data_IF_587656372793
#
_entry.id   IF_587656372793
#
_cell.length_a   1.000
_cell.length_b   1.000
_cell.length_c   1.000
_cell.angle_alpha   90.00
_cell.angle_beta   90.00
_cell.angle_gamma   90.00
#
_symmetry.space_group_name_H-M   'P 1'
#
loop_
_entity.id
_entity.type
_entity.pdbx_description
1 polymer ?
#
# COMPACT_ATOMS: atom_id res chain seq x y z
N UNK A 1 18.35 -96.33 14.40
CA UNK A 1 18.39 -95.77 15.72
C UNK A 1 18.79 -94.39 15.77
N UNK A 2 18.30 -93.23 14.97
CA UNK A 2 18.32 -91.99 14.25
C UNK A 2 17.91 -91.16 15.24
N UNK A 3 18.77 -90.08 16.04
CA UNK A 3 17.99 -88.54 17.36
C UNK A 3 17.71 -87.90 16.60
N UNK A 4 16.48 -87.35 16.34
CA UNK A 4 16.20 -86.17 15.98
C UNK A 4 16.41 -85.11 17.00
N UNK A 5 17.18 -84.09 16.34
CA UNK A 5 17.48 -82.91 17.06
C UNK A 5 16.06 -81.79 17.13
N UNK A 6 15.19 -81.24 18.28
CA UNK A 6 14.64 -80.30 18.37
C UNK A 6 15.25 -78.34 18.13
N UNK A 7 14.65 -77.97 17.18
CA UNK A 7 15.49 -76.92 17.33
C UNK A 7 14.32 -75.57 17.89
N UNK A 8 14.41 -75.33 18.96
CA UNK A 8 13.80 -73.91 19.07
C UNK A 8 13.68 -73.02 18.38
N UNK A 9 12.99 -72.12 17.76
CA UNK A 9 13.05 -71.11 17.00
C UNK A 9 12.43 -69.97 18.31
N UNK A 10 13.45 -69.20 18.54
CA UNK A 10 13.50 -67.89 20.03
C UNK A 10 12.33 -66.76 18.54
N UNK A 11 11.86 -66.36 18.66
CA UNK A 11 10.65 -65.09 17.83
C UNK A 11 11.09 -64.06 18.62
N UNK A 12 12.41 -62.91 18.44
CA UNK A 12 12.27 -61.95 18.68
C UNK A 12 11.03 -61.01 18.09
N UNK A 13 10.13 -60.63 19.35
CA UNK A 13 9.14 -59.28 19.13
C UNK A 13 10.05 -57.90 18.80
N UNK A 14 10.04 -57.04 17.67
CA UNK A 14 11.00 -55.86 17.22
C UNK A 14 9.75 -55.08 17.68
N UNK A 15 9.49 -54.33 18.55
CA UNK A 15 8.55 -53.25 19.19
C UNK A 15 9.01 -52.39 18.28
N UNK A 16 8.20 -52.40 17.09
CA UNK A 16 8.63 -50.44 16.60
C UNK A 16 7.67 -49.65 17.81
N UNK A 17 8.88 -49.16 17.91
CA UNK A 17 8.32 -47.38 19.05
C UNK A 17 7.69 -46.27 17.47
N UNK A 18 6.63 -45.86 17.13
CA UNK A 18 5.64 -44.88 16.17
C UNK A 18 6.41 -44.06 16.95
N UNK A 19 7.78 -42.98 16.82
CA UNK A 19 7.70 -41.82 17.01
C UNK A 19 6.95 -40.54 16.09
N UNK A 20 5.59 -40.72 16.44
CA UNK A 20 4.48 -40.08 15.69
C UNK A 20 5.61 -38.88 15.90
N UNK A 21 5.77 -38.08 15.27
CA UNK A 21 6.74 -36.81 14.77
C UNK A 21 5.50 -35.75 14.57
N UNK A 22 4.94 -35.20 15.69
CA UNK A 22 3.84 -33.79 15.20
C UNK A 22 4.64 -33.26 14.76
N UNK A 23 4.67 -33.08 13.76
CA UNK A 23 4.87 -31.85 12.68
C UNK A 23 4.18 -30.45 12.73
N UNK A 24 4.22 -30.20 13.68
CA UNK A 24 3.41 -28.84 14.11
C UNK A 24 4.47 -27.84 12.71
N UNK A 25 2.73 -27.90 12.09
CA UNK A 25 2.73 -26.89 10.57
C UNK A 25 2.74 -25.59 11.29
N UNK A 26 4.64 -25.36 10.70
CA UNK A 26 4.45 -23.82 11.19
C UNK A 26 3.69 -23.26 10.28
N UNK A 27 2.37 -22.21 10.57
CA UNK A 27 1.88 -21.40 9.97
C UNK A 27 2.57 -20.45 9.51
N UNK A 28 2.42 -20.09 8.31
CA UNK A 28 3.38 -19.06 7.54
C UNK A 28 3.27 -17.80 7.81
N UNK A 29 4.54 -16.78 7.72
CA UNK A 29 4.58 -15.63 8.66
C UNK A 29 3.18 -15.11 7.91
N UNK A 30 2.54 -14.07 8.87
CA UNK A 30 1.65 -13.22 8.36
C UNK A 30 2.21 -12.16 7.38
N UNK A 31 1.85 -11.67 6.54
CA UNK A 31 2.10 -10.87 4.86
C UNK A 31 1.85 -9.64 5.77
N UNK A 32 2.86 -8.78 5.42
CA UNK A 32 1.79 -7.18 5.83
C UNK A 32 1.65 -6.19 4.29
N UNK A 33 0.60 -6.77 4.59
CA UNK A 33 -0.30 -6.50 3.40
C UNK A 33 -1.34 -5.53 4.12
N UNK A 34 -1.23 -4.27 3.37
CA UNK A 34 -2.17 -3.11 3.36
C UNK A 34 -3.48 -2.88 2.40
N UNK A 35 -4.33 -1.97 2.99
CA UNK A 35 -5.71 -1.89 1.88
C UNK A 35 -5.88 -0.72 1.76
N UNK A 36 -5.97 -0.26 0.30
CA UNK A 36 -6.70 0.95 0.64
C UNK A 36 -8.30 1.18 0.98
N UNK A 37 -8.88 2.24 1.75
CA UNK A 37 -10.12 1.34 2.18
C UNK A 37 -11.03 2.36 1.09
N UNK A 38 -11.10 3.15 0.02
CA UNK A 38 -12.15 3.41 -0.92
C UNK A 38 -12.16 1.91 -1.68
N UNK A 39 -11.03 0.96 -1.37
CA UNK A 39 -11.60 -0.39 -2.23
C UNK A 39 -13.27 -0.94 -1.76
N UNK A 40 -13.40 -0.08 0.03
CA UNK A 40 -15.00 -0.31 -0.05
C UNK A 40 -16.14 0.41 0.52
N UNK A 41 -15.44 1.23 -0.59
CA UNK A 41 -16.05 2.71 -0.22
C UNK A 41 -17.93 2.50 -0.18
N UNK A 42 -18.34 1.46 -0.64
CA UNK A 42 -19.57 1.60 -0.66
C UNK A 42 -20.29 1.14 0.49
N UNK A 43 -19.80 -0.27 0.90
CA UNK A 43 -20.03 -0.91 1.98
C UNK A 43 -19.59 -0.15 3.40
N UNK A 44 -18.59 0.95 3.52
CA UNK A 44 -18.13 1.68 4.25
C UNK A 44 -18.71 2.58 4.62
N UNK A 45 -19.85 3.40 3.56
CA UNK A 45 -20.82 4.39 3.45
C UNK A 45 -22.04 3.95 4.32
N UNK A 46 -22.49 2.75 4.30
CA UNK A 46 -23.56 1.63 4.14
C UNK A 46 -23.35 1.66 5.96
N UNK A 47 -21.88 0.74 6.27
CA UNK A 47 -21.79 0.15 7.36
C UNK A 47 -20.41 0.25 8.05
N UNK A 48 -19.77 0.94 8.23
CA UNK A 48 -18.24 1.31 8.24
C UNK A 48 -18.15 0.55 9.27
N UNK A 49 -18.50 0.45 11.00
CA UNK A 49 -17.68 -0.41 11.90
C UNK A 49 -17.57 -2.38 11.56
N UNK A 50 -18.69 -2.09 10.82
CA UNK A 50 -19.14 -3.83 9.74
C UNK A 50 -17.86 -4.21 9.12
N UNK A 51 -17.37 -2.84 7.94
CA UNK A 51 -16.61 -3.51 7.09
C UNK A 51 -15.14 -2.83 7.32
N UNK A 52 -14.70 -2.17 8.50
CA UNK A 52 -13.88 -2.74 9.22
C UNK A 52 -13.46 -3.79 9.79
N UNK A 53 -14.57 -4.37 11.09
CA UNK A 53 -14.07 -5.30 10.85
C UNK A 53 -13.76 -6.51 10.04
N UNK A 54 -14.53 -6.44 8.73
CA UNK A 54 -14.33 -7.80 7.54
C UNK A 54 -12.94 -6.94 7.06
N UNK A 55 -12.62 -6.45 6.82
CA UNK A 55 -11.22 -6.08 6.14
C UNK A 55 -10.19 -6.73 7.66
N UNK A 56 -10.28 -6.18 8.75
CA UNK A 56 -9.58 -7.34 9.25
C UNK A 56 -9.80 -8.70 9.93
N UNK A 57 -10.54 -9.10 9.76
CA UNK A 57 -10.83 -10.79 9.16
C UNK A 57 -10.59 -11.56 7.85
N UNK A 58 -10.41 -10.63 6.90
CA UNK A 58 -9.88 -10.74 5.46
C UNK A 58 -7.78 -11.31 5.79
N UNK A 59 -7.46 -10.67 6.78
CA UNK A 59 -6.31 -10.85 7.32
C UNK A 59 -5.39 -9.30 6.92
N UNK A 60 -6.05 -8.31 6.27
CA UNK A 60 -5.19 -7.05 5.84
C UNK A 60 -4.37 -7.01 7.25
N UNK A 61 -2.90 -6.22 7.38
CA UNK A 61 -2.59 -6.03 8.62
C UNK A 61 -2.39 -4.33 8.73
N UNK A 62 -2.54 -3.39 7.67
CA UNK A 62 -3.23 -1.78 7.76
C UNK A 62 -4.08 -1.41 6.99
N UNK A 63 -4.54 -0.29 7.50
CA UNK A 63 -5.57 0.53 5.97
C UNK A 63 -4.33 1.76 5.74
N UNK A 64 -5.49 2.28 4.06
CA UNK A 64 -5.04 3.40 3.79
C UNK A 64 -6.20 3.83 3.94
N UNK A 65 -6.51 5.33 4.77
CA UNK A 65 -7.63 5.87 4.75
C UNK A 65 -8.06 6.65 3.18
N UNK A 66 -9.18 6.64 2.45
CA UNK A 66 -9.96 7.94 1.55
C UNK A 66 -10.73 8.85 2.14
N UNK A 67 -11.12 8.93 3.60
CA UNK A 67 -11.87 9.67 3.79
C UNK A 67 -11.84 10.83 5.05
N UNK A 68 -10.72 11.62 4.43
CA UNK A 68 -10.25 12.83 5.85
C UNK A 68 -11.23 14.06 5.19
N UNK A 69 -11.48 14.57 6.09
CA UNK A 69 -12.25 16.02 5.83
C UNK A 69 -12.34 16.38 7.41
N UNK A 70 -12.34 18.29 7.66
CA UNK A 70 -12.25 18.51 8.54
C UNK A 70 -11.99 18.11 9.82
N UNK A 71 -10.52 17.68 9.72
CA UNK A 71 -10.02 17.21 10.49
C UNK A 71 -10.35 15.55 11.48
N UNK A 72 -11.28 15.00 10.52
CA UNK A 72 -11.77 13.93 10.74
C UNK A 72 -11.79 12.57 9.77
N UNK A 73 -11.60 11.55 9.85
CA UNK A 73 -11.97 10.15 9.31
C UNK A 73 -12.61 9.58 9.32
N UNK A 74 -13.99 9.47 8.05
CA UNK A 74 -14.78 9.27 7.94
C UNK A 74 -16.07 9.64 8.99
N UNK A 75 -16.05 10.80 9.39
CA UNK A 75 -16.91 11.69 10.15
C UNK A 75 -16.29 11.06 11.79
N UNK A 76 -15.05 10.41 12.24
CA UNK A 76 -14.77 10.43 13.13
C UNK A 76 -13.59 11.05 13.55
N UNK A 77 -12.80 11.31 15.20
CA UNK A 77 -12.16 11.93 15.82
C UNK A 77 -10.67 10.52 15.25
N UNK A 78 -9.79 11.77 14.77
CA UNK A 78 -8.73 10.70 14.95
C UNK A 78 -8.29 9.71 15.50
N UNK A 79 -8.47 9.90 16.97
CA UNK A 79 -8.25 8.61 18.19
C UNK A 79 -9.10 7.75 18.09
N UNK A 80 -10.71 8.25 17.91
CA UNK A 80 -11.77 6.94 17.36
C UNK A 80 -11.07 6.23 16.34
N UNK A 81 -11.06 6.88 15.32
CA UNK A 81 -11.10 6.56 14.11
C UNK A 81 -9.61 4.96 14.12
N UNK A 82 -8.36 5.83 14.97
CA UNK A 82 -7.36 4.72 14.91
C UNK A 82 -7.79 3.59 16.10
N UNK A 83 -8.93 3.72 17.49
CA UNK A 83 -9.45 3.14 17.92
C UNK A 83 -9.88 1.93 17.34
N UNK A 84 -10.76 2.07 16.50
CA UNK A 84 -11.81 1.28 15.69
C UNK A 84 -10.96 -0.14 14.60
N UNK A 85 -10.27 0.62 14.04
CA UNK A 85 -8.67 0.08 13.27
C UNK A 85 -8.16 -0.98 13.99
N UNK A 86 -7.73 -0.45 14.68
CA UNK A 86 -6.84 -0.97 16.17
C UNK A 86 -7.52 -2.00 16.74
N UNK A 87 -8.60 -2.20 17.07
CA UNK A 87 -9.87 -2.91 17.96
C UNK A 87 -10.45 -4.43 16.55
N UNK A 88 -9.80 -3.42 15.11
CA UNK A 88 -10.20 -4.93 13.87
C UNK A 88 -8.77 -5.84 13.66
N UNK A 89 -7.88 -5.41 14.32
CA UNK A 89 -6.48 -6.13 14.55
C UNK A 89 -5.43 -5.75 13.24
N UNK A 90 -5.92 -3.79 12.66
CA UNK A 90 -4.97 -3.70 11.64
C UNK A 90 -4.28 -2.33 12.34
N UNK A 91 -3.47 -1.74 11.81
CA UNK A 91 -2.71 -0.39 12.01
C UNK A 91 -3.26 0.92 11.01
N UNK A 92 -3.35 1.92 11.31
CA UNK A 92 -3.77 2.89 10.60
C UNK A 92 -2.17 3.32 9.92
N UNK A 93 -2.22 3.34 8.81
CA UNK A 93 -0.75 3.28 8.05
C UNK A 93 -0.93 4.84 7.25
N UNK A 94 -1.59 5.30 6.79
CA UNK A 94 -1.89 5.97 5.16
C UNK A 94 -3.23 6.64 4.97
N UNK A 95 -3.38 8.11 4.36
CA UNK A 95 -3.89 8.54 3.96
C UNK A 95 -4.30 9.03 3.10
N UNK A 96 -4.80 8.68 1.72
CA UNK A 96 -5.57 9.55 0.39
C UNK A 96 -6.14 11.28 1.03
N UNK A 97 -4.90 12.12 0.92
CA UNK A 97 -5.70 13.56 1.07
C UNK A 97 -4.64 14.30 0.79
N UNK A 98 -5.51 15.18 0.22
CA UNK A 98 -4.92 16.24 -0.75
C UNK A 98 -5.63 17.97 -0.32
N UNK A 99 -5.08 18.54 -0.75
CA UNK A 99 -5.45 19.85 -1.46
C UNK A 99 -5.51 20.86 -2.50
N UNK A 100 -5.81 21.16 -3.33
CA UNK A 100 -5.67 21.44 -4.45
C UNK A 100 -5.23 23.00 -4.34
N UNK A 101 -4.17 23.20 -5.10
CA UNK A 101 -4.01 24.86 -5.34
C UNK A 101 -5.01 26.02 -5.75
N UNK A 102 -5.45 27.19 -5.29
CA UNK A 102 -6.28 27.86 -5.85
C UNK A 102 -5.22 28.50 -7.31
N UNK A 103 -6.13 28.92 -8.18
CA UNK A 103 -5.58 29.97 -9.26
C UNK A 103 -4.00 31.12 -8.77
N UNK A 104 -4.68 31.68 -7.62
CA UNK A 104 -3.93 32.59 -7.09
C UNK A 104 -2.87 32.12 -6.14
N UNK A 105 -2.57 31.21 -6.07
CA UNK A 105 -1.48 30.07 -5.70
C UNK A 105 -0.30 29.40 -6.51
N UNK A 106 -1.16 29.11 -7.68
CA UNK A 106 -0.63 28.88 -9.19
C UNK A 106 0.25 29.94 -9.47
N UNK A 107 -0.27 31.16 -9.58
CA UNK A 107 0.35 32.47 -10.06
C UNK A 107 1.43 32.90 -9.34
N UNK A 108 1.31 32.94 -8.23
CA UNK A 108 2.10 33.64 -7.24
C UNK A 108 3.33 32.88 -6.42
N UNK A 109 3.18 31.52 -6.08
CA UNK A 109 4.23 30.58 -5.73
C UNK A 109 3.84 30.98 -4.04
N UNK A 110 2.81 31.49 -3.43
CA UNK A 110 2.50 32.05 -2.33
C UNK A 110 1.34 31.07 -1.85
N UNK A 111 1.75 29.74 -0.66
CA UNK A 111 1.02 28.64 -0.69
C UNK A 111 0.19 28.98 0.77
N UNK A 112 0.66 30.12 1.26
CA UNK A 112 0.28 30.55 3.32
C UNK A 112 -1.34 30.13 3.50
N UNK A 113 -2.18 30.18 2.33
CA UNK A 113 -3.49 29.52 2.47
C UNK A 113 -3.71 28.24 2.62
N UNK A 114 -3.04 27.16 1.41
CA UNK A 114 -2.65 26.04 1.37
C UNK A 114 -2.02 25.55 2.60
N UNK A 115 -1.44 26.08 3.52
CA UNK A 115 -0.61 25.94 4.42
C UNK A 115 -1.01 25.18 5.79
N UNK A 116 -1.85 26.48 5.91
CA UNK A 116 -2.85 26.78 7.11
C UNK A 116 -3.65 25.26 7.20
N UNK A 117 -4.27 24.90 5.93
CA UNK A 117 -4.87 23.87 6.12
C UNK A 117 -4.21 22.21 6.38
N UNK A 118 -2.82 22.43 6.11
CA UNK A 118 -2.13 20.96 6.12
C UNK A 118 -1.42 21.18 6.99
N UNK A 119 -1.26 22.27 7.93
CA UNK A 119 -0.92 22.31 9.24
C UNK A 119 -1.71 21.64 10.08
N UNK A 120 -2.76 21.90 9.94
CA UNK A 120 -4.54 20.96 10.64
C UNK A 120 -4.50 20.02 10.22
N UNK A 121 -4.13 19.54 9.34
CA UNK A 121 -4.37 18.20 8.32
C UNK A 121 -3.17 17.15 8.99
N UNK A 122 -2.19 17.42 9.07
CA UNK A 122 -0.62 16.76 9.66
C UNK A 122 -1.10 16.55 11.35
N UNK A 123 -1.38 17.48 12.02
CA UNK A 123 -1.87 17.55 13.36
C UNK A 123 -2.99 16.09 13.47
N UNK A 124 -3.98 16.05 12.67
CA UNK A 124 -5.06 15.09 12.46
C UNK A 124 -4.44 13.91 12.46
N UNK A 125 -3.98 13.93 11.16
CA UNK A 125 -2.82 12.92 10.86
C UNK A 125 -2.11 12.34 11.90
N UNK A 126 -0.94 12.74 12.81
CA UNK A 126 -0.33 12.60 13.50
C UNK A 126 -1.13 11.80 15.29
N UNK A 127 -2.25 12.31 15.16
CA UNK A 127 -2.84 11.87 16.10
C UNK A 127 -3.55 10.97 15.96
N UNK A 128 -3.62 10.53 14.41
CA UNK A 128 -4.60 8.76 14.04
C UNK A 128 -3.18 8.16 14.33
N UNK A 129 -2.06 8.48 14.28
CA UNK A 129 -0.80 7.65 14.52
C UNK A 129 -0.20 7.07 12.80
N UNK A 130 -0.81 8.06 11.80
CA UNK A 130 0.03 7.57 10.66
C UNK A 130 0.96 7.94 10.41
N UNK A 131 1.78 7.40 9.37
CA UNK A 131 3.16 7.30 9.21
C UNK A 131 3.21 7.85 8.16
N UNK A 132 1.95 8.21 7.13
CA UNK A 132 2.14 8.29 6.15
C UNK A 132 1.17 9.30 5.45
N UNK A 133 1.12 10.29 4.58
CA UNK A 133 0.31 10.78 4.17
C UNK A 133 0.42 11.26 2.56
N UNK A 134 -0.43 10.95 1.78
CA UNK A 134 -0.01 10.30 0.42
C UNK A 134 -1.30 11.51 -0.53
N UNK A 135 -0.80 12.30 -1.52
CA UNK A 135 -1.85 13.30 -2.25
C UNK A 135 -2.06 12.22 -3.13
N UNK A 136 -3.46 11.80 -3.90
CA UNK A 136 -3.78 10.77 -4.60
C UNK A 136 -4.22 11.29 -6.17
N UNK A 137 -4.02 12.48 -5.87
CA UNK A 137 -4.41 13.37 -7.73
C UNK A 137 -4.22 14.91 -7.78
N UNK A 138 -3.44 15.20 -9.04
CA UNK A 138 -3.62 16.29 -9.29
C UNK A 138 -4.09 16.39 -10.79
N UNK A 139 -4.78 17.69 -11.22
CA UNK A 139 -5.32 17.97 -12.72
C UNK A 139 -3.93 17.96 -13.31
N UNK A 140 -3.78 18.13 -14.72
CA UNK A 140 -2.50 17.88 -15.70
C UNK A 140 -2.43 19.60 -15.88
N UNK A 141 -1.07 20.22 -15.54
CA UNK A 141 -0.79 21.02 -15.72
C UNK A 141 -0.88 21.56 -17.03
N UNK A 142 -0.66 22.99 -17.22
CA UNK A 142 -0.75 23.79 -18.68
C UNK A 142 0.40 23.79 -19.09
N UNK A 143 1.65 24.35 -18.25
CA UNK A 143 2.66 24.28 -18.17
C UNK A 143 4.30 23.73 -17.84
N UNK A 144 5.13 23.76 -17.75
CA UNK A 144 6.33 23.16 -16.91
C UNK A 144 6.51 24.22 -15.94
N UNK A 145 5.85 25.29 -16.02
CA UNK A 145 5.70 26.68 -15.32
C UNK A 145 4.96 26.11 -13.63
N UNK A 146 3.78 26.04 -14.28
CA UNK A 146 2.53 25.41 -13.39
C UNK A 146 3.25 23.84 -12.46
N UNK A 147 3.37 23.17 -13.30
CA UNK A 147 3.92 21.91 -12.83
C UNK A 147 5.39 22.39 -11.65
N UNK A 148 6.53 22.58 -11.92
CA UNK A 148 7.42 23.06 -11.11
C UNK A 148 6.43 23.84 -10.08
N UNK A 149 5.99 24.61 -9.83
CA UNK A 149 5.23 25.44 -8.55
C UNK A 149 4.62 24.32 -7.89
N UNK A 150 3.62 23.42 -8.72
CA UNK A 150 3.15 22.26 -7.61
C UNK A 150 4.60 21.40 -7.19
N UNK A 151 5.34 20.83 -7.97
CA UNK A 151 6.53 20.16 -7.33
C UNK A 151 7.35 21.07 -5.51
N UNK A 152 6.92 22.57 -5.88
CA UNK A 152 7.64 23.10 -5.14
C UNK A 152 6.76 22.86 -3.13
N UNK A 153 5.30 22.77 -3.72
CA UNK A 153 3.99 22.79 -3.17
C UNK A 153 4.45 21.54 -2.26
N UNK A 154 4.25 20.67 -3.00
CA UNK A 154 4.61 19.18 -2.30
C UNK A 154 6.12 19.00 -1.72
N UNK A 155 7.39 19.68 -1.97
CA UNK A 155 7.94 20.06 -1.35
C UNK A 155 7.84 20.53 0.21
N UNK A 156 7.14 21.59 0.02
CA UNK A 156 6.54 22.36 1.48
C UNK A 156 6.17 21.39 1.69
N UNK A 157 5.01 20.66 1.77
CA UNK A 157 4.35 19.55 2.58
C UNK A 157 4.76 18.98 3.14
N UNK A 158 6.28 18.12 2.33
CA UNK A 158 6.96 17.14 2.81
C UNK A 158 7.70 17.49 3.93
N UNK A 159 8.32 18.98 3.88
CA UNK A 159 9.24 19.73 4.47
C UNK A 159 8.27 19.63 5.83
N UNK A 160 6.96 20.15 6.22
CA UNK A 160 6.09 19.99 7.54
C UNK A 160 5.72 18.84 8.08
N UNK A 161 5.43 17.95 7.49
CA UNK A 161 4.56 16.37 7.27
C UNK A 161 6.69 15.88 7.93
N UNK A 162 7.51 16.03 7.34
CA UNK A 162 8.66 15.59 8.14
C UNK A 162 8.97 16.15 9.40
N UNK A 163 8.93 17.46 9.39
CA UNK A 163 8.82 18.25 10.91
C UNK A 163 7.56 17.16 12.35
N UNK A 164 6.90 16.93 11.68
CA UNK A 164 5.71 16.60 12.70
C UNK A 164 5.72 14.56 12.43
N UNK A 165 6.97 14.27 11.81
CA UNK A 165 7.03 12.79 12.02
C UNK A 165 6.54 11.68 10.85
N UNK A 166 6.33 12.24 10.12
CA UNK A 166 5.68 11.58 9.37
C UNK A 166 6.11 11.99 7.94
N UNK A 167 6.13 11.20 6.82
CA UNK A 167 6.29 11.03 5.69
C UNK A 167 5.64 11.66 4.62
N UNK A 168 5.39 12.63 3.43
CA UNK A 168 4.56 13.02 2.28
C UNK A 168 5.02 12.34 1.07
N UNK A 169 3.72 11.86 0.23
CA UNK A 169 3.90 11.17 -0.83
C UNK A 169 2.94 11.62 -1.70
N UNK A 170 3.09 11.40 -3.33
CA UNK A 170 2.42 11.48 -4.44
C UNK A 170 2.20 10.25 -4.97
N UNK A 171 0.82 9.58 -5.47
CA UNK A 171 -0.17 8.76 -5.62
C UNK A 171 -0.23 8.81 -7.12
N UNK A 172 -0.29 8.13 -8.34
CA UNK A 172 -0.35 8.51 -9.63
C UNK A 172 -1.19 7.57 -10.09
N UNK A 173 -2.03 8.25 -11.16
CA UNK A 173 -2.61 7.54 -12.06
C UNK A 173 -2.07 7.46 -13.37
N UNK A 174 -3.02 7.28 -14.59
CA UNK A 174 -2.42 7.08 -15.99
C UNK A 174 -2.08 8.15 -16.56
N UNK A 175 -2.53 9.39 -16.31
CA UNK A 175 -2.74 10.71 -16.51
C UNK A 175 -1.32 11.35 -16.47
N UNK A 176 -0.24 10.75 -15.37
CA UNK A 176 0.62 11.48 -14.90
C UNK A 176 1.96 11.13 -16.38
N UNK A 177 1.71 10.26 -16.94
CA UNK A 177 2.32 9.57 -17.65
C UNK A 177 2.19 10.40 -19.47
N UNK A 178 1.63 11.29 -19.16
CA UNK A 178 1.72 12.23 -20.53
C UNK A 178 2.42 13.58 -20.34
N UNK A 179 2.55 13.41 -21.32
CA UNK A 179 3.50 15.29 -21.81
C UNK A 179 2.87 16.47 -21.16
N UNK A 180 3.68 17.19 -20.20
CA UNK A 180 3.20 18.70 -20.04
C UNK A 180 4.48 19.05 -21.09
N UNK A 181 4.17 19.98 -22.04
CA UNK A 181 5.08 20.31 -22.59
C UNK A 181 5.97 19.26 -23.58
N UNK A 182 7.09 19.38 -23.45
CA UNK A 182 7.78 17.65 -24.06
C UNK A 182 8.22 17.09 -23.08
N UNK A 183 8.08 17.35 -21.45
CA UNK A 183 8.39 16.36 -20.42
C UNK A 183 7.80 15.51 -20.24
N UNK A 184 7.30 14.14 -20.18
CA UNK A 184 6.25 13.28 -18.98
C UNK A 184 6.51 14.18 -17.71
N UNK A 185 5.23 14.45 -17.50
CA UNK A 185 4.48 14.71 -15.89
C UNK A 185 5.43 14.07 -14.84
N UNK A 186 5.14 12.70 -14.73
CA UNK A 186 5.44 12.07 -13.90
C UNK A 186 7.25 12.22 -13.66
N UNK A 187 7.71 11.87 -14.77
CA UNK A 187 9.38 11.85 -14.83
C UNK A 187 9.76 13.18 -14.14
N UNK A 188 9.01 14.58 -14.02
CA UNK A 188 9.16 15.52 -14.19
C UNK A 188 9.39 15.56 -12.96
N UNK A 189 8.05 15.35 -12.02
CA UNK A 189 7.86 15.18 -10.76
C UNK A 189 9.08 14.75 -9.85
N UNK A 190 9.35 13.59 -10.32
CA UNK A 190 10.61 12.77 -9.58
C UNK A 190 12.12 13.50 -9.77
N UNK A 191 12.55 14.25 -10.81
CA UNK A 191 13.27 14.91 -11.14
C UNK A 191 13.06 16.27 -9.66
N UNK A 192 12.05 16.86 -10.13
CA UNK A 192 12.04 18.82 -9.43
C UNK A 192 11.43 18.42 -7.64
N UNK A 193 10.86 17.15 -7.10
CA UNK A 193 10.91 17.01 -5.89
C UNK A 193 11.93 16.22 -5.12
N UNK A 194 12.18 16.93 -3.73
CA UNK A 194 12.95 16.76 -3.19
C UNK A 194 12.83 15.33 -2.35
N UNK A 195 13.63 14.41 -2.57
CA UNK A 195 14.17 12.83 -2.23
C UNK A 195 13.69 12.70 -0.95
N UNK A 196 14.05 13.51 0.10
CA UNK A 196 13.81 13.45 1.05
C UNK A 196 12.81 13.96 1.89
N UNK A 197 11.79 14.80 1.41
CA UNK A 197 10.82 15.10 1.55
C UNK A 197 9.23 14.65 0.91
N UNK A 198 9.84 14.05 -0.11
CA UNK A 198 8.58 13.15 -1.03
C UNK A 198 8.57 11.97 -1.78
N UNK A 199 8.10 11.64 -1.17
CA UNK A 199 7.89 9.53 -1.57
C UNK A 199 7.04 9.89 -2.97
N UNK A 200 7.15 8.75 -3.72
CA UNK A 200 5.71 8.74 -4.56
C UNK A 200 5.33 7.05 -3.94
N UNK A 201 4.09 6.58 -3.91
CA UNK A 201 3.18 5.47 -4.20
C UNK A 201 3.10 5.29 -5.30
N UNK A 202 3.73 3.97 -5.84
CA UNK A 202 3.30 3.96 -7.30
C UNK A 202 2.06 3.18 -7.02
N UNK A 203 0.84 3.48 -7.96
CA UNK A 203 -0.23 3.00 -8.72
C UNK A 203 0.35 1.77 -9.85
N UNK A 204 0.77 0.63 -9.62
CA UNK A 204 1.43 -0.13 -10.95
C UNK A 204 0.45 -0.50 -11.84
N UNK A 205 -1.04 -0.67 -11.63
CA UNK A 205 -1.74 -0.75 -12.70
C UNK A 205 -1.84 0.27 -13.78
N UNK A 206 -2.11 1.79 -12.96
CA UNK A 206 -1.71 2.88 -13.61
C UNK A 206 -0.68 3.17 -14.57
N UNK A 207 0.41 2.66 -13.79
CA UNK A 207 2.06 2.81 -14.87
C UNK A 207 1.92 2.12 -16.06
N UNK A 208 1.18 0.74 -16.05
CA UNK A 208 1.00 0.19 -16.88
C UNK A 208 0.13 0.37 -18.17
N UNK A 209 -1.29 1.87 -17.35
CA UNK A 209 -2.13 2.03 -18.42
C UNK A 209 -1.76 3.08 -18.91
N UNK A 210 -0.70 3.60 -18.25
CA UNK A 210 0.18 5.17 -18.67
C UNK A 210 1.09 4.23 -19.74
N UNK A 211 1.30 3.02 -20.52
CA UNK A 211 2.09 2.72 -20.99
C UNK A 211 3.50 2.93 -20.72
N UNK A 212 3.57 2.56 -19.38
CA UNK A 212 5.65 2.13 -18.65
C UNK A 212 5.16 1.44 -18.05
N UNK A 213 6.13 0.77 -17.72
CA UNK A 213 7.02 -0.58 -16.91
C UNK A 213 6.76 -0.20 -15.49
N UNK A 214 6.73 -0.50 -14.24
CA UNK A 214 6.73 -0.12 -13.24
C UNK A 214 8.18 -0.52 -12.67
N UNK A 215 8.78 -1.91 -13.23
CA UNK A 215 10.43 -2.28 -13.17
C UNK A 215 11.17 -0.95 -13.48
N UNK A 216 10.86 -0.66 -14.34
CA UNK A 216 11.79 0.45 -15.30
C UNK A 216 12.50 1.82 -14.24
N UNK A 217 10.92 2.21 -13.72
CA UNK A 217 11.18 3.63 -12.92
C UNK A 217 11.95 2.98 -11.46
N UNK A 218 11.48 1.97 -11.00
CA UNK A 218 12.31 1.20 -9.67
C UNK A 218 14.09 1.75 -10.02
N UNK A 219 14.27 1.13 -11.06
CA UNK A 219 15.78 1.46 -11.87
C UNK A 219 16.19 2.50 -12.19
N UNK A 220 15.11 3.48 -12.17
CA UNK A 220 15.68 4.91 -13.32
C UNK A 220 15.69 5.38 -11.98
N UNK A 221 14.79 5.54 -11.07
CA UNK A 221 14.71 6.35 -9.56
C UNK A 221 14.59 5.84 -8.65
N UNK A 222 15.44 5.14 -8.23
CA UNK A 222 15.82 3.93 -6.99
C UNK A 222 15.26 4.49 -5.63
N UNK A 223 14.89 3.89 -4.68
CA UNK A 223 14.34 4.25 -3.41
C UNK A 223 12.92 5.46 -2.98
N UNK A 224 12.59 5.82 -4.42
CA UNK A 224 11.37 6.99 -4.71
C UNK A 224 10.22 6.17 -4.01
N UNK A 225 9.94 4.87 -4.66
CA UNK A 225 8.43 4.27 -4.40
C UNK A 225 8.19 3.46 -2.98
N UNK A 226 8.35 4.23 -1.76
CA UNK A 226 8.01 3.83 -0.44
C UNK A 226 7.14 2.56 -0.42
N UNK A 227 5.63 3.42 -1.05
CA UNK A 227 4.07 2.58 -0.81
C UNK A 227 4.09 2.15 -2.57
N UNK A 228 3.33 0.87 -2.93
CA UNK A 228 2.74 0.53 -3.64
C UNK A 228 1.54 0.21 -3.73
N UNK A 229 0.53 0.90 -4.68
CA UNK A 229 -1.03 0.27 -5.09
C UNK A 229 -0.64 -0.59 -5.83
N UNK A 230 -0.56 -2.07 -5.08
CA UNK A 230 -0.69 -2.96 -5.87
C UNK A 230 -2.13 -3.55 -6.67
N UNK A 231 -2.61 -2.91 -7.79
CA UNK A 231 -3.71 -2.83 -8.51
C UNK A 231 -3.74 -3.87 -9.77
N UNK A 232 -5.05 -4.16 -10.08
CA UNK A 232 -5.37 -4.92 -11.73
C UNK A 232 -6.35 -3.80 -12.02
N UNK A 233 -6.81 -4.40 -13.06
CA UNK A 233 -8.30 -4.08 -13.41
C UNK A 233 -9.48 -4.46 -12.86
N UNK A 234 -8.96 -5.48 -11.91
CA UNK A 234 -10.24 -5.88 -10.98
C UNK A 234 -9.29 -6.67 -9.87
N UNK A 235 -10.05 -8.13 -9.74
CA UNK A 235 -8.94 -8.62 -8.80
C UNK A 235 -7.61 -8.42 -8.73
N UNK A 236 -7.01 -8.90 -8.34
CA UNK A 236 -5.54 -9.32 -8.08
C UNK A 236 -4.97 -10.54 -9.48
N UNK A 237 -4.38 -10.41 -10.48
CA UNK A 237 -3.45 -11.50 -11.35
C UNK A 237 -4.40 -12.04 -12.13
N UNK A 238 -6.05 -11.52 -12.03
CA UNK A 238 -6.74 -11.74 -13.46
C UNK A 238 -6.97 -11.41 -14.60
N UNK A 239 -6.21 -10.34 -14.62
CA UNK A 239 -6.34 -9.57 -16.11
C UNK A 239 -5.28 -9.85 -16.99
N UNK A 240 -4.08 -10.72 -16.28
CA UNK A 240 -2.74 -10.74 -16.96
C UNK A 240 -1.67 -9.61 -17.52
N UNK A 241 -2.24 -8.40 -16.95
CA UNK A 241 -2.05 -7.24 -17.91
C UNK A 241 -0.45 -6.68 -16.44
N UNK A 242 -0.54 -6.99 -15.59
CA UNK A 242 0.37 -6.77 -14.17
C UNK A 242 1.06 -7.79 -14.14
N UNK A 243 2.84 -7.32 -13.90
CA UNK A 243 3.92 -8.42 -14.18
C UNK A 243 4.10 -8.35 -12.36
N UNK A 244 3.32 -8.86 -11.36
CA UNK A 244 3.25 -8.61 -10.00
C UNK A 244 4.64 -9.28 -9.83
N UNK A 245 5.04 -10.88 -10.16
CA UNK A 245 6.16 -11.48 -9.98
C UNK A 245 7.39 -10.15 -9.80
N UNK A 246 7.51 -9.93 -10.66
CA UNK A 246 8.66 -8.52 -11.72
C UNK A 246 8.84 -7.43 -10.67
N UNK A 247 7.65 -6.82 -10.29
CA UNK A 247 7.33 -6.00 -9.50
C UNK A 247 7.88 -6.12 -8.13
N UNK A 248 7.38 -7.32 -7.39
CA UNK A 248 7.82 -7.51 -5.79
C UNK A 248 9.48 -8.01 -6.14
N UNK A 249 9.90 -8.93 -6.86
CA UNK A 249 11.42 -9.28 -7.25
C UNK A 249 12.07 -7.70 -6.88
N UNK A 250 11.87 -6.90 -7.36
CA UNK A 250 12.50 -5.49 -7.34
C UNK A 250 11.61 -4.66 -6.10
N UNK A 251 11.12 -5.05 -5.41
CA UNK A 251 10.74 -4.19 -4.05
C UNK A 251 11.64 -3.48 -3.64
N UNK A 252 13.29 -3.81 -3.47
CA UNK A 252 14.27 -3.50 -3.00
C UNK A 252 14.53 -2.40 -3.71
N UNK A 253 14.57 -2.48 -5.25
CA UNK A 253 15.25 -1.53 -5.62
C UNK A 253 14.40 -0.07 -5.37
N UNK A 254 13.19 -0.31 -5.75
CA UNK A 254 11.32 0.79 -5.45
C UNK A 254 11.89 1.17 -3.72
N UNK A 255 12.53 0.83 -3.33
CA UNK A 255 12.25 0.92 -1.78
C UNK A 255 11.11 0.44 -0.85
N UNK A 256 10.55 -0.51 -1.70
CA UNK A 256 8.87 -0.62 -0.77
C UNK A 256 8.99 -1.02 0.30
N UNK A 257 8.06 -0.46 1.30
CA UNK A 257 7.95 -0.56 2.57
C UNK A 257 6.52 -1.24 2.62
N UNK A 258 5.58 -0.80 2.24
CA UNK A 258 4.19 -1.50 2.23
C UNK A 258 3.49 -1.80 0.95
N UNK A 259 3.21 -3.06 0.46
CA UNK A 259 2.17 -3.33 -0.34
C UNK A 259 0.66 -2.96 -0.04
N UNK A 260 0.22 -1.62 -0.96
CA UNK A 260 -1.16 -1.46 -0.51
C UNK A 260 -2.21 -1.84 -1.87
N UNK A 261 -3.06 -3.17 -1.06
CA UNK A 261 -3.85 -3.15 -2.32
C UNK A 261 -5.01 -2.58 -2.45
N UNK A 262 -5.69 -2.09 -4.04
CA UNK A 262 -6.53 -1.24 -3.99
C UNK A 262 -7.38 -2.17 -5.09
N UNK A 263 -8.63 -1.89 -5.05
CA UNK A 263 -9.85 -2.76 -6.06
C UNK A 263 -10.71 -1.85 -6.59
N UNK A 264 -10.65 -1.04 -7.51
CA UNK A 264 -11.99 0.11 -7.81
C UNK A 264 -13.34 -0.56 -8.85
N UNK A 265 -12.85 -1.92 -9.22
CA UNK A 265 -13.60 -2.15 -10.27
C UNK A 265 -13.87 -3.54 -9.93
N UNK A 266 -14.95 -4.67 -9.65
CA UNK A 266 -15.10 -5.85 -9.02
C UNK A 266 -15.72 -6.76 -10.33
N UNK A 267 -15.42 -8.02 -10.10
CA UNK A 267 -16.27 -9.15 -10.59
C UNK A 267 -17.48 -9.59 -10.20
N UNK A 268 -17.22 -9.41 -8.51
CA UNK A 268 -18.30 -9.93 -7.72
C UNK A 268 -18.80 -8.95 -6.82
N UNK A 269 -18.91 -9.48 -5.59
CA UNK A 269 -19.40 -8.38 -4.53
C UNK A 269 -17.89 -7.48 -4.25
N UNK A 270 -17.73 -6.08 -3.78
CA UNK A 270 -16.29 -5.40 -3.14
C UNK A 270 -15.48 -6.68 -2.38
N UNK A 271 -16.17 -6.59 -1.44
CA UNK A 271 -15.67 -7.57 -0.22
C UNK A 271 -15.51 -9.05 -0.89
N UNK A 272 -15.81 -9.91 -1.77
CA UNK A 272 -15.50 -11.24 -2.22
C UNK A 272 -14.40 -10.68 -3.24
N UNK A 273 -14.53 -9.87 -3.91
CA UNK A 273 -13.14 -9.16 -4.76
C UNK A 273 -12.11 -8.53 -4.17
N UNK A 274 -11.72 -7.48 -3.06
CA UNK A 274 -11.12 -7.60 -2.11
C UNK A 274 -10.00 -9.15 -1.51
N UNK A 275 -11.01 -9.95 -1.30
CA UNK A 275 -10.64 -11.01 -0.35
C UNK A 275 -9.92 -12.18 -1.52
N UNK A 276 -10.29 -12.24 -2.67
CA UNK A 276 -9.96 -12.87 -3.83
C UNK A 276 -8.73 -12.24 -3.81
N UNK A 277 -8.51 -10.95 -3.94
CA UNK A 277 -7.12 -10.16 -4.02
C UNK A 277 -6.09 -10.24 -3.31
N UNK A 278 -6.24 -10.40 -1.58
CA UNK A 278 -5.39 -10.30 -0.64
C UNK A 278 -4.84 -12.00 -0.66
N UNK A 279 -5.83 -12.99 -1.16
CA UNK A 279 -5.60 -14.34 -0.99
C UNK A 279 -4.79 -14.54 -2.40
N UNK A 280 -5.03 -13.80 -3.24
CA UNK A 280 -3.76 -14.12 -4.37
C UNK A 280 -2.46 -13.56 -3.92
N UNK A 281 -2.06 -12.62 -3.56
CA UNK A 281 -0.85 -12.13 -2.57
C UNK A 281 -0.91 -13.03 -1.32
N UNK A 282 -0.99 -13.45 -0.87
CA UNK A 282 -1.22 -14.29 0.39
C UNK A 282 -0.59 -15.66 0.09
N UNK A 283 -0.80 -16.09 -1.05
CA UNK A 283 -0.31 -17.49 -1.59
C UNK A 283 0.73 -17.20 -2.81
N UNK A 284 1.50 -16.15 -3.11
CA UNK A 284 2.42 -15.85 -4.07
C UNK A 284 3.15 -15.57 -2.97
N UNK A 285 4.35 -16.73 -4.01
CA UNK A 285 5.63 -17.17 -2.98
C UNK A 285 6.71 -16.12 -3.01
N UNK A 286 6.61 -14.81 -4.62
CA UNK A 286 7.28 -13.90 -4.14
C UNK A 286 6.81 -12.48 -3.68
N UNK A 287 5.93 -12.79 -2.88
CA UNK A 287 5.51 -11.34 -1.67
C UNK A 287 5.75 -12.41 -0.43
N UNK A 288 7.13 -11.33 0.17
CA UNK A 288 7.45 -11.44 1.26
C UNK A 288 6.68 -11.31 2.32
N UNK A 289 7.12 -11.78 3.60
CA UNK A 289 6.46 -11.00 5.23
C UNK A 289 6.26 -9.95 5.55
N UNK A 290 7.06 -9.35 5.33
CA UNK A 290 8.25 -7.91 5.34
C UNK A 290 9.27 -7.10 4.45
N UNK A 291 9.00 -5.90 4.53
CA UNK A 291 9.70 -4.92 3.81
C UNK A 291 10.61 -4.25 4.45
N UNK A 292 12.03 -4.13 4.52
CA UNK A 292 12.69 -3.14 5.12
C UNK A 292 11.90 -1.50 5.13
N UNK A 293 11.86 -1.06 5.75
CA UNK A 293 11.20 0.33 6.33
C UNK A 293 12.07 1.07 6.34
N UNK A 294 11.94 2.66 6.44
CA UNK A 294 13.37 3.57 5.83
C UNK A 294 13.30 4.41 7.35
N UNK A 295 13.86 4.29 8.07
CA UNK A 295 14.07 5.12 9.72
C UNK A 295 13.82 6.32 9.88
#
# INVERSE_FOLDING_TARGET
MMKIKTLMIAAAAIAMAGCATDSACAKAPKKNIAVQMYSMRDDIKKDYDGSIKKLGEMGFTAVEAAGYGGGKFYGKTPEDFKAGIEAAGMKVLSSHTAKQLSKKELETGDFSESMKWWDECIAAHKAAGMKYIVAPWMSVPKTLKELKTYCDYYNEIGRRCKAAGISFGYHNHAHEFQKVEDKIMYDYMLENTDPDLVFFEMDVYWTVRGQKAPVDYFKKYPKRFRLLHIKDEKELGESGMVGFDAIFKHAADAGMEYPVVEVERYSFTPAESIQKSIDYLKKAPFVKSKYPVSK
#
